data_IF_052662334953
#
_entry.id   IF_052662334953
#
_cell.length_a   1.000
_cell.length_b   1.000
_cell.length_c   1.000
_cell.angle_alpha   90.00
_cell.angle_beta   90.00
_cell.angle_gamma   90.00
#
_symmetry.space_group_name_H-M   'P 1'
#
loop_
_entity.id
_entity.type
_entity.pdbx_description
1 polymer ?
#
# COMPACT_ATOMS: atom_id res chain seq x y z
N UNK A 1 24.96 -22.76 -3.18
CA UNK A 1 23.90 -23.53 -3.30
C UNK A 1 23.39 -23.08 -1.97
N UNK A 2 23.15 -23.36 -1.07
CA UNK A 2 22.62 -23.54 0.68
C UNK A 2 22.48 -25.10 0.81
N UNK A 3 23.70 -25.38 1.43
CA UNK A 3 23.48 -27.00 2.34
C UNK A 3 22.09 -27.06 2.91
N UNK A 4 21.67 -28.50 2.23
CA UNK A 4 20.63 -28.83 2.66
C UNK A 4 19.62 -28.71 4.67
N UNK A 5 21.09 -29.20 5.32
CA UNK A 5 21.10 -29.08 6.63
C UNK A 5 20.54 -27.58 7.46
N UNK A 6 21.67 -26.77 6.66
CA UNK A 6 21.41 -25.43 6.96
C UNK A 6 19.86 -24.53 6.51
N UNK A 7 19.14 -25.06 5.53
CA UNK A 7 18.30 -24.68 5.43
C UNK A 7 16.92 -25.26 5.76
N UNK A 8 16.54 -26.29 6.27
CA UNK A 8 16.04 -26.74 7.08
C UNK A 8 16.27 -26.06 8.73
N UNK A 9 17.24 -25.74 9.11
CA UNK A 9 17.74 -25.51 9.95
C UNK A 9 16.88 -23.86 10.81
N UNK A 10 16.70 -23.37 9.36
CA UNK A 10 16.34 -21.61 9.01
C UNK A 10 15.02 -21.50 9.21
N UNK A 11 13.80 -22.60 9.01
CA UNK A 11 12.56 -22.22 8.50
C UNK A 11 12.51 -22.79 9.80
N UNK A 12 12.97 -24.01 10.54
CA UNK A 12 12.53 -24.83 11.66
C UNK A 12 12.82 -23.59 12.79
N UNK A 13 13.72 -22.94 13.04
CA UNK A 13 13.90 -22.03 13.90
C UNK A 13 12.79 -20.78 13.57
N UNK A 14 12.72 -20.14 12.61
CA UNK A 14 11.28 -18.77 12.44
C UNK A 14 10.08 -19.78 12.81
N UNK A 15 9.55 -20.86 12.13
CA UNK A 15 8.65 -21.35 12.74
C UNK A 15 8.52 -21.56 14.53
N UNK A 16 9.59 -21.84 14.82
CA UNK A 16 9.57 -22.49 16.36
C UNK A 16 9.22 -20.97 16.98
N UNK A 17 10.25 -20.09 16.87
CA UNK A 17 10.18 -18.66 17.24
C UNK A 17 8.71 -18.24 16.73
N UNK A 18 7.92 -18.45 15.66
CA UNK A 18 6.67 -18.10 15.47
C UNK A 18 5.33 -18.45 16.45
N UNK A 19 5.68 -19.81 17.01
CA UNK A 19 4.62 -19.96 18.16
C UNK A 19 4.83 -19.04 19.10
N UNK A 20 5.61 -18.57 19.61
CA UNK A 20 5.51 -18.05 20.54
C UNK A 20 5.67 -16.35 20.71
N UNK A 21 5.65 -15.67 19.62
CA UNK A 21 5.70 -14.24 19.11
C UNK A 21 5.19 -13.89 17.97
N UNK A 22 4.52 -14.54 17.53
CA UNK A 22 3.59 -14.42 15.61
C UNK A 22 2.43 -13.49 16.64
N UNK A 23 2.01 -12.70 15.58
CA UNK A 23 1.12 -11.86 15.35
C UNK A 23 -0.44 -12.69 14.83
N UNK A 24 -0.81 -13.36 15.78
CA UNK A 24 -2.10 -13.81 15.53
C UNK A 24 -3.59 -13.28 15.49
N UNK A 25 -3.92 -11.98 16.36
CA UNK A 25 -4.70 -11.39 16.15
C UNK A 25 -5.03 -9.91 14.95
N UNK A 26 -4.29 -10.11 13.71
CA UNK A 26 -4.67 -9.31 12.97
C UNK A 26 -5.80 -9.74 12.23
N UNK A 27 -6.89 -8.97 11.81
CA UNK A 27 -8.04 -9.40 10.71
C UNK A 27 -8.11 -10.14 10.36
N UNK A 28 -7.12 -9.82 9.21
CA UNK A 28 -6.74 -10.90 7.87
C UNK A 28 -6.59 -11.97 7.85
N UNK A 29 -6.22 -12.50 9.18
CA UNK A 29 -5.67 -13.61 9.36
C UNK A 29 -6.29 -14.82 9.92
N UNK A 30 -8.13 -14.51 10.53
CA UNK A 30 -9.28 -14.68 10.92
C UNK A 30 -9.61 -15.95 10.07
N UNK A 31 -9.94 -15.44 8.46
CA UNK A 31 -10.36 -15.99 7.32
C UNK A 31 -9.26 -16.11 6.73
N UNK A 32 -8.93 -17.34 5.60
CA UNK A 32 -8.16 -17.72 5.21
C UNK A 32 -8.91 -17.64 3.44
N UNK A 33 -10.05 -16.75 3.26
CA UNK A 33 -10.86 -16.39 1.95
C UNK A 33 -9.78 -15.88 1.29
N UNK A 34 -9.61 -15.81 -0.07
CA UNK A 34 -8.03 -15.48 -1.01
C UNK A 34 -8.87 -13.83 -1.39
N UNK A 35 -9.85 -13.44 -1.32
CA UNK A 35 -10.51 -12.41 -1.17
C UNK A 35 -10.00 -11.67 -0.26
N UNK A 36 -10.23 -11.73 0.54
CA UNK A 36 -10.23 -11.16 2.08
C UNK A 36 -8.06 -10.68 2.14
N UNK A 37 -7.81 -12.04 2.11
CA UNK A 37 -6.31 -12.45 1.72
C UNK A 37 -5.77 -11.20 0.93
N UNK A 38 -5.62 -11.20 -0.42
CA UNK A 38 -5.46 -10.48 -1.38
C UNK A 38 -6.16 -9.08 -0.76
N UNK A 39 -7.09 -8.52 -0.36
CA UNK A 39 -6.98 -7.20 0.46
C UNK A 39 -6.52 -6.62 0.93
N UNK A 40 -6.14 -7.66 2.38
CA UNK A 40 -5.22 -7.01 2.82
C UNK A 40 -3.56 -6.85 2.81
N UNK A 41 -2.85 -8.19 1.60
CA UNK A 41 -1.63 -7.87 1.02
C UNK A 41 -1.73 -6.59 -0.23
N UNK A 42 -2.72 -6.26 -0.83
CA UNK A 42 -2.88 -5.06 -1.29
C UNK A 42 -2.61 -3.73 -0.51
N UNK A 43 -3.12 -4.08 0.43
CA UNK A 43 -3.49 -2.74 1.44
C UNK A 43 -2.26 -2.38 2.31
N UNK A 44 -1.64 -3.45 2.43
CA UNK A 44 -0.23 -3.12 3.53
C UNK A 44 0.80 -2.95 2.23
N UNK A 45 1.16 -3.09 1.07
CA UNK A 45 2.03 -2.98 0.25
C UNK A 45 2.54 -1.44 0.65
N UNK A 46 3.96 -1.12 1.43
CA UNK A 46 4.32 0.01 1.54
C UNK A 46 3.44 0.66 3.03
N UNK A 47 2.85 0.38 3.32
CA UNK A 47 1.91 1.16 4.43
C UNK A 47 1.91 -0.37 5.91
N UNK A 48 2.22 0.67 7.04
CA UNK A 48 2.37 -0.06 8.51
C UNK A 48 0.75 -0.50 8.50
N UNK A 49 0.20 -1.88 9.53
CA UNK A 49 0.07 -2.71 9.78
C UNK A 49 -1.06 -1.95 10.59
N UNK A 50 -1.17 -0.68 12.05
CA UNK A 50 -1.19 -0.06 12.60
C UNK A 50 -2.71 0.76 11.77
N UNK A 51 -1.91 1.33 10.65
CA UNK A 51 -2.62 2.13 8.98
C UNK A 51 -4.18 1.51 8.90
N UNK A 52 -3.08 0.17 8.29
CA UNK A 52 -4.36 -0.50 7.61
C UNK A 52 -5.41 -1.33 8.43
N UNK A 53 -5.18 -1.48 9.04
CA UNK A 53 -6.31 -2.07 10.37
C UNK A 53 -7.71 -1.22 10.18
N UNK A 54 -8.14 -0.20 10.84
CA UNK A 54 -9.47 0.51 10.37
C UNK A 54 -9.57 0.59 8.90
N UNK A 55 -8.61 0.63 8.10
CA UNK A 55 -9.14 0.75 6.41
C UNK A 55 -9.55 -0.42 6.19
N UNK A 56 -9.29 -1.74 6.45
CA UNK A 56 -9.25 -2.94 6.02
C UNK A 56 -10.46 -3.54 6.50
N UNK A 57 -10.76 -3.19 7.95
CA UNK A 57 -12.50 -3.33 8.33
C UNK A 57 -13.52 -2.42 7.58
N UNK A 58 -13.59 -1.03 7.80
CA UNK A 58 -14.10 -0.29 6.70
C UNK A 58 -14.52 -1.03 5.25
N UNK A 59 -13.42 -1.18 4.36
CA UNK A 59 -13.49 -2.05 3.64
C UNK A 59 -13.83 -3.05 3.30
N UNK A 60 -13.69 -4.02 4.07
CA UNK A 60 -14.53 -5.44 3.73
C UNK A 60 -15.68 -5.28 4.03
N UNK A 61 -16.43 -4.37 5.19
CA UNK A 61 -17.45 -4.17 5.95
C UNK A 61 -18.94 -3.84 4.34
N UNK A 62 -18.11 -2.69 3.81
CA UNK A 62 -18.92 -2.23 2.48
C UNK A 62 -18.81 -3.33 1.28
N UNK A 63 -17.55 -3.50 0.98
CA UNK A 63 -17.45 -4.87 -0.04
C UNK A 63 -17.13 -6.07 0.76
N UNK A 64 -18.23 -6.78 1.02
CA UNK A 64 -18.00 -7.95 1.52
C UNK A 64 -17.94 -8.96 0.49
N UNK A 65 -17.80 -9.23 -0.63
CA UNK A 65 -17.31 -10.01 -2.05
C UNK A 65 -16.69 -9.44 -3.06
N UNK A 66 -16.32 -10.22 -3.82
CA UNK A 66 -15.43 -9.70 -4.60
C UNK A 66 -16.16 -9.18 -6.05
N UNK A 67 -17.40 -9.37 -6.09
CA UNK A 67 -18.91 -9.19 -6.19
C UNK A 67 -19.17 -7.73 -6.42
N UNK A 68 -19.53 -7.23 -4.83
CA UNK A 68 -19.46 -6.27 -4.71
C UNK A 68 -18.71 -5.00 -5.38
N UNK A 69 -17.34 -5.38 -4.90
CA UNK A 69 -16.36 -4.83 -5.19
C UNK A 69 -16.56 -4.95 -7.06
N UNK A 70 -16.18 -5.57 -7.36
CA UNK A 70 -16.39 -5.26 -9.18
C UNK A 70 -17.52 -4.30 -9.62
N UNK A 71 -18.72 -4.37 -9.20
CA UNK A 71 -19.89 -3.77 -9.11
C UNK A 71 -19.93 -2.19 -8.93
N UNK A 72 -19.37 -2.26 -7.80
CA UNK A 72 -18.64 -0.74 -7.20
C UNK A 72 -18.75 0.54 -8.62
N UNK A 73 -18.81 1.72 -8.18
CA UNK A 73 -17.82 3.20 -8.93
C UNK A 73 -16.38 2.97 -8.59
N UNK A 74 -15.83 3.51 -9.27
CA UNK A 74 -14.22 3.43 -9.13
C UNK A 74 -14.49 5.13 -8.13
N UNK A 75 -15.06 6.16 -8.01
CA UNK A 75 -15.29 6.61 -6.93
C UNK A 75 -15.70 6.19 -6.02
N UNK A 76 -16.57 5.04 -5.17
CA UNK A 76 -16.90 4.86 -4.41
C UNK A 76 -15.64 3.76 -3.76
N UNK A 77 -14.66 2.89 -4.55
CA UNK A 77 -13.47 2.38 -4.22
C UNK A 77 -12.41 3.39 -3.58
N UNK A 78 -12.44 4.70 -4.36
CA UNK A 78 -11.59 5.43 -3.93
C UNK A 78 -11.67 6.68 -3.06
N UNK A 79 -13.17 6.61 -2.49
CA UNK A 79 -13.54 7.13 -0.90
C UNK A 79 -13.45 6.18 0.07
N UNK A 80 -12.99 4.61 -0.61
CA UNK A 80 -13.28 4.02 0.80
C UNK A 80 -11.55 4.17 1.11
N UNK A 81 -10.70 3.92 0.00
CA UNK A 81 -9.23 3.80 -0.02
C UNK A 81 -8.77 5.21 0.44
N UNK A 82 -9.44 6.41 0.39
CA UNK A 82 -8.78 7.89 0.84
C UNK A 82 -8.51 7.93 2.18
N UNK A 83 -6.86 8.59 2.11
CA UNK A 83 -6.23 8.68 3.26
C UNK A 83 -5.40 7.35 3.76
N UNK A 84 -5.38 6.05 2.75
CA UNK A 84 -4.26 5.16 2.88
C UNK A 84 -3.47 5.31 1.84
N UNK A 85 -3.07 6.43 0.75
CA UNK A 85 -2.23 6.24 -0.13
C UNK A 85 -2.10 5.75 -1.17
N UNK A 86 -0.97 5.67 -2.20
CA UNK A 86 -0.86 4.57 -2.88
C UNK A 86 -1.86 4.53 -4.36
N UNK A 87 -2.87 5.43 -4.33
CA UNK A 87 -4.45 5.39 -4.88
C UNK A 87 -4.15 4.75 -6.59
N UNK A 88 -2.75 4.40 -7.29
CA UNK A 88 -2.60 3.24 -7.61
C UNK A 88 -3.07 1.24 -7.58
N UNK A 89 -3.04 1.27 -6.46
CA UNK A 89 -3.36 0.42 -5.97
C UNK A 89 -4.94 0.04 -5.50
N UNK A 90 -5.63 0.88 -5.61
CA UNK A 90 -6.66 0.87 -5.20
C UNK A 90 -7.57 0.96 -6.74
N UNK A 91 -6.77 1.31 -7.35
CA UNK A 91 -7.04 1.30 -9.14
C UNK A 91 -6.97 -0.27 -9.43
N UNK A 92 -5.78 -0.39 -9.33
CA UNK A 92 -5.64 -1.88 -9.92
C UNK A 92 -6.11 -3.05 -8.94
N UNK A 93 -6.63 -3.10 -7.47
CA UNK A 93 -7.40 -3.64 -6.92
C UNK A 93 -8.77 -4.07 -7.38
N UNK A 94 -9.77 -2.70 -7.69
CA UNK A 94 -10.82 -2.03 -8.49
C UNK A 94 -11.21 -3.23 -10.05
N UNK A 95 -9.54 -2.87 -11.26
CA UNK A 95 -9.53 -3.50 -12.19
C UNK A 95 -9.55 -4.96 -12.00
N UNK A 96 -8.82 -5.22 -11.26
CA UNK A 96 -8.91 -7.19 -10.86
C UNK A 96 -10.20 -7.64 -10.22
N UNK A 97 -11.00 -7.00 -9.59
CA UNK A 97 -11.76 -7.21 -9.06
C UNK A 97 -12.90 -7.15 -10.53
N UNK A 98 -13.17 -6.41 -11.22
CA UNK A 98 -14.11 -6.70 -12.73
C UNK A 98 -13.44 -8.03 -13.35
N UNK A 99 -12.01 -8.20 -13.62
CA UNK A 99 -11.62 -9.28 -14.00
C UNK A 99 -11.60 -10.46 -13.76
N UNK A 100 -11.93 -10.53 -12.16
CA UNK A 100 -12.48 -12.10 -11.47
C UNK A 100 -13.52 -12.28 -11.49
N UNK A 101 -14.45 -11.13 -11.52
CA UNK A 101 -15.88 -11.23 -12.17
C UNK A 101 -16.01 -11.78 -13.11
N UNK A 102 -15.67 -11.07 -14.35
CA UNK A 102 -16.14 -11.68 -15.84
C UNK A 102 -15.26 -13.46 -16.21
N UNK A 103 -13.93 -13.38 -15.50
CA UNK A 103 -13.19 -14.15 -16.80
C UNK A 103 -13.08 -15.32 -14.94
N UNK A 104 -13.35 -14.97 -13.96
CA UNK A 104 -13.42 -16.33 -13.09
C UNK A 104 -14.72 -16.90 -12.53
N UNK A 105 -15.91 -15.45 -13.10
CA UNK A 105 -17.33 -15.96 -12.61
C UNK A 105 -17.15 -15.70 -10.49
N UNK A 106 -16.78 -14.47 -10.92
CA UNK A 106 -16.07 -14.45 -9.34
C UNK A 106 -15.84 -15.49 -8.31
N UNK A 107 -14.81 -16.18 -9.29
CA UNK A 107 -14.16 -17.13 -8.31
C UNK A 107 -12.73 -16.83 -8.31
N UNK A 108 -11.69 -16.60 -6.83
CA UNK A 108 -10.68 -16.21 -7.02
C UNK A 108 -9.84 -17.08 -7.76
N UNK A 109 -8.75 -16.88 -8.66
CA UNK A 109 -7.94 -17.96 -9.31
C UNK A 109 -6.80 -18.87 -8.23
N UNK A 110 -6.98 -19.88 -8.20
CA UNK A 110 -5.80 -20.50 -7.47
C UNK A 110 -4.28 -20.92 -8.54
N UNK A 111 -4.09 -20.49 -9.00
CA UNK A 111 -3.06 -20.93 -10.02
C UNK A 111 -1.87 -19.80 -10.55
N UNK A 112 -0.62 -19.71 -10.28
CA UNK A 112 0.22 -18.60 -9.99
C UNK A 112 0.01 -17.62 -11.41
N UNK A 113 -0.14 -18.43 -12.47
CA UNK A 113 -0.15 -17.35 -13.73
C UNK A 113 -1.37 -17.32 -14.10
N UNK A 114 -2.08 -17.32 -13.46
CA UNK A 114 -3.58 -16.71 -13.69
C UNK A 114 -3.53 -15.47 -12.79
N UNK A 115 -2.71 -15.27 -11.03
CA UNK A 115 -2.94 -14.62 -10.78
C UNK A 115 -1.42 -12.98 -10.84
N UNK A 116 -0.49 -13.90 -11.72
CA UNK A 116 0.00 -12.78 -11.75
C UNK A 116 -0.03 -11.82 -13.08
N UNK A 117 -1.05 -12.34 -13.98
CA UNK A 117 -1.96 -11.10 -15.13
C UNK A 117 -2.78 -10.48 -14.33
N UNK A 118 -3.06 -10.54 -13.41
CA UNK A 118 -4.33 -9.79 -12.63
C UNK A 118 -3.19 -8.05 -11.93
N UNK A 119 -4.02 -7.05 -12.79
CA UNK A 119 -3.63 -5.80 -12.41
C UNK A 119 -3.03 -5.66 -10.68
N UNK A 120 -1.90 -5.69 -10.27
CA UNK A 120 -1.70 -5.30 -8.68
C UNK A 120 -1.05 -6.21 -8.12
N UNK A 121 -1.24 -7.44 -8.64
CA UNK A 121 -0.66 -8.77 -8.39
C UNK A 121 0.52 -9.11 -8.56
N UNK A 122 1.85 -8.90 -8.12
CA UNK A 122 3.23 -9.37 -8.14
C UNK A 122 3.76 -10.20 -7.89
N UNK A 123 4.88 -11.18 -8.39
CA UNK A 123 5.18 -12.37 -8.01
C UNK A 123 4.75 -12.98 -6.42
N UNK A 124 5.17 -11.61 -5.35
CA UNK A 124 5.17 -11.27 -4.51
C UNK A 124 3.78 -11.97 -3.50
N UNK A 125 2.46 -10.94 -4.14
CA UNK A 125 1.28 -11.25 -3.51
C UNK A 125 1.01 -12.30 -4.61
N UNK A 126 1.02 -13.14 -5.29
CA UNK A 126 0.83 -14.08 -5.85
C UNK A 126 0.97 -15.24 -4.76
N UNK A 127 2.60 -15.10 -4.32
CA UNK A 127 3.09 -16.33 -3.62
C UNK A 127 2.48 -16.26 -2.00
N UNK A 128 1.85 -14.98 -1.73
CA UNK A 128 1.31 -14.78 -0.29
C UNK A 128 0.16 -15.75 -0.54
N UNK A 129 -0.99 -15.18 -1.26
CA UNK A 129 -2.30 -16.05 -1.81
C UNK A 129 -2.22 -17.33 -1.77
N UNK A 130 -1.15 -17.63 -2.44
CA UNK A 130 -0.99 -19.13 -3.02
C UNK A 130 -0.93 -20.09 -1.42
N UNK A 131 -0.09 -19.37 -1.23
CA UNK A 131 0.40 -19.87 0.50
C UNK A 131 -0.32 -19.94 1.74
N UNK A 132 -1.16 -18.68 1.32
CA UNK A 132 -2.20 -18.45 2.34
C UNK A 132 -3.54 -19.67 2.62
N UNK A 133 -3.92 -19.24 1.25
CA UNK A 133 -5.40 -20.20 1.31
C UNK A 133 -5.24 -21.73 0.51
N UNK A 134 -4.27 -21.63 -0.20
CA UNK A 134 -4.21 -23.42 -1.11
C UNK A 134 -2.67 -23.72 -0.73
N UNK A 135 -2.34 -23.04 0.77
CA UNK A 135 -0.97 -24.25 1.15
C UNK A 135 -0.30 -24.62 0.14
N UNK A 136 0.13 -23.88 -0.90
CA UNK A 136 0.92 -24.28 -2.01
C UNK A 136 2.33 -23.78 -1.92
N UNK A 137 2.95 -24.31 -2.56
CA UNK A 137 4.28 -23.94 -2.12
C UNK A 137 5.34 -23.17 -2.72
N UNK A 138 4.89 -21.89 -2.54
CA UNK A 138 5.52 -20.43 -3.08
C UNK A 138 6.00 -19.84 -2.26
N UNK A 139 7.29 -19.05 -2.56
CA UNK A 139 7.98 -17.83 -1.63
C UNK A 139 7.37 -16.72 -1.80
N UNK A 140 7.65 -16.01 -1.11
CA UNK A 140 7.15 -14.51 -1.07
C UNK A 140 8.81 -13.95 -0.74
N UNK A 141 9.00 -12.20 -1.51
CA UNK A 141 9.87 -11.32 -1.27
C UNK A 141 9.57 -10.58 -0.84
N UNK A 142 8.82 -9.95 0.40
CA UNK A 142 8.19 -8.32 0.54
C UNK A 142 9.47 -7.55 1.11
N UNK A 143 9.71 -6.39 1.36
CA UNK A 143 10.70 -5.64 2.37
C UNK A 143 11.28 -5.90 3.55
N UNK A 144 10.29 -6.99 3.86
CA UNK A 144 10.58 -7.25 5.32
C UNK A 144 11.72 -8.77 4.97
N UNK A 145 10.77 -9.88 4.62
CA UNK A 145 11.98 -10.56 3.98
C UNK A 145 13.38 -10.34 3.41
N UNK A 146 13.15 -9.20 1.81
CA UNK A 146 14.78 -9.41 1.68
C UNK A 146 15.37 -8.62 2.78
N UNK A 147 14.72 -7.82 3.85
CA UNK A 147 16.23 -7.21 5.37
C UNK A 147 16.25 -8.48 5.81
N UNK A 148 15.49 -9.74 6.31
CA UNK A 148 16.05 -10.66 6.86
C UNK A 148 16.87 -11.67 5.63
N UNK A 149 16.63 -11.89 4.55
CA UNK A 149 17.69 -12.79 3.93
C UNK A 149 18.44 -12.12 3.81
N UNK A 150 19.06 -10.74 3.30
CA UNK A 150 19.53 -9.57 3.09
C UNK A 150 20.90 -9.94 4.27
N UNK A 151 20.24 -9.67 5.52
CA UNK A 151 21.24 -9.87 6.85
C UNK A 151 21.47 -11.33 6.83
N UNK A 152 21.08 -12.36 6.93
CA UNK A 152 21.19 -13.44 7.47
C UNK A 152 22.41 -14.25 6.68
N UNK A 153 22.42 -14.07 5.01
CA UNK A 153 23.14 -14.39 4.03
C UNK A 153 24.64 -13.06 3.76
N UNK A 154 24.55 -12.36 4.48
CA UNK A 154 25.27 -11.06 4.27
C UNK A 154 25.43 -10.58 3.08
N UNK A 155 24.45 -10.25 2.40
CA UNK A 155 24.63 -9.63 1.67
C UNK A 155 24.76 -8.09 1.35
N UNK A 156 26.00 -7.74 0.78
CA UNK A 156 26.02 -6.32 0.80
C UNK A 156 25.75 -5.59 -0.42
N UNK A 157 25.41 -6.14 -1.58
CA UNK A 157 24.93 -5.44 -2.60
C UNK A 157 23.79 -4.80 -2.47
N UNK A 158 23.23 -3.84 -3.50
CA UNK A 158 22.12 -3.26 -3.14
C UNK A 158 21.07 -3.97 -3.63
N UNK A 159 19.74 -4.03 -2.72
CA UNK A 159 18.89 -4.86 -3.01
C UNK A 159 17.95 -4.48 -4.49
N UNK A 160 18.47 -3.20 -4.72
CA UNK A 160 17.20 -2.74 -5.64
C UNK A 160 18.14 -3.12 -6.98
N UNK A 161 19.30 -3.82 -7.17
CA UNK A 161 19.79 -4.68 -8.35
C UNK A 161 19.13 -5.40 -8.63
N UNK A 162 18.51 -5.61 -9.87
CA UNK A 162 17.87 -6.99 -10.63
C UNK A 162 18.40 -8.43 -10.22
N UNK A 163 19.93 -8.14 -10.10
CA UNK A 163 20.59 -9.75 -10.06
C UNK A 163 20.52 -10.18 -8.73
N UNK A 164 20.47 -9.21 -7.90
CA UNK A 164 20.29 -8.79 -5.98
C UNK A 164 18.68 -9.89 -6.12
N UNK A 165 18.18 -8.80 -6.60
CA UNK A 165 17.19 -9.47 -6.29
C UNK A 165 16.52 -10.67 -6.77
N UNK A 166 16.92 -11.19 -7.82
CA UNK A 166 16.97 -12.67 -8.48
C UNK A 166 17.25 -13.46 -7.42
N UNK A 167 19.20 -13.04 -7.02
CA UNK A 167 19.62 -14.38 -6.17
C UNK A 167 18.80 -14.21 -4.65
N UNK A 168 18.42 -12.98 -4.01
CA UNK A 168 17.16 -13.26 -3.12
C UNK A 168 16.19 -14.02 -3.04
N UNK A 169 15.18 -14.40 -4.16
CA UNK A 169 14.21 -15.00 -4.88
C UNK A 169 14.72 -16.39 -4.87
N UNK A 170 15.91 -17.14 -5.46
CA UNK A 170 16.48 -17.95 -5.22
C UNK A 170 16.66 -18.67 -4.04
N UNK A 171 17.16 -17.94 -2.69
CA UNK A 171 17.37 -17.95 -1.46
C UNK A 171 15.78 -18.55 -0.44
N UNK A 172 14.70 -17.16 -0.93
CA UNK A 172 14.04 -17.50 -0.41
C UNK A 172 13.05 -18.89 -0.97
N UNK A 173 12.83 -19.18 -2.32
CA UNK A 173 12.25 -20.69 -2.62
C UNK A 173 13.41 -21.50 -2.31
N UNK A 174 14.32 -21.59 -2.23
CA UNK A 174 15.06 -22.79 -1.31
C UNK A 174 14.97 -22.76 0.09
N UNK A 175 14.33 -21.80 1.11
CA UNK A 175 14.26 -21.49 2.31
C UNK A 175 12.65 -22.28 2.30
N UNK A 176 11.94 -22.42 1.87
CA UNK A 176 10.63 -22.74 2.37
C UNK A 176 10.99 -24.43 2.40
N UNK A 177 10.22 -24.47 3.72
CA UNK A 177 9.53 -25.55 4.55
C UNK A 177 9.10 -26.67 3.34
N UNK A 178 8.98 -27.97 3.77
CA UNK A 178 8.15 -29.04 2.91
C UNK A 178 6.58 -28.45 3.66
N UNK A 179 6.27 -28.65 4.87
CA UNK A 179 5.09 -28.42 5.54
C UNK A 179 4.72 -27.34 5.95
N UNK A 180 3.76 -26.51 6.67
CA UNK A 180 3.37 -25.66 7.24
C UNK A 180 3.72 -24.08 6.22
N UNK A 181 3.65 -24.73 5.13
CA UNK A 181 3.93 -23.01 4.32
C UNK A 181 3.32 -21.66 4.52
N UNK A 182 2.24 -21.86 5.17
CA UNK A 182 1.09 -20.77 5.20
C UNK A 182 2.02 -20.53 6.52
N UNK A 183 1.91 -21.06 7.57
CA UNK A 183 2.66 -20.80 8.61
C UNK A 183 4.01 -19.96 8.47
N UNK A 184 5.04 -20.50 8.01
CA UNK A 184 6.67 -20.09 8.07
C UNK A 184 6.51 -18.58 6.68
N UNK A 185 5.31 -18.78 5.70
CA UNK A 185 4.87 -17.20 5.14
C UNK A 185 4.38 -16.36 5.96
N UNK A 186 3.84 -16.59 7.09
CA UNK A 186 3.70 -15.32 8.26
C UNK A 186 4.81 -14.80 9.24
N UNK A 187 5.44 -16.63 9.22
CA UNK A 187 6.17 -15.92 10.29
C UNK A 187 7.69 -15.59 9.89
N UNK A 188 8.22 -15.51 8.44
CA UNK A 188 9.15 -15.05 8.12
C UNK A 188 8.93 -13.23 7.87
N UNK A 189 7.53 -12.97 7.93
CA UNK A 189 6.99 -11.79 7.40
C UNK A 189 6.78 -11.02 8.96
N UNK A 190 6.48 -11.68 9.78
CA UNK A 190 6.21 -11.17 11.17
C UNK A 190 8.06 -10.70 11.89
N UNK A 191 8.78 -11.95 11.47
CA UNK A 191 9.98 -12.16 12.19
C UNK A 191 10.63 -10.46 11.56
N UNK A 192 10.45 -10.41 10.47
CA UNK A 192 10.99 -9.01 9.66
C UNK A 192 10.24 -7.87 10.08
N UNK A 193 9.09 -7.87 10.51
CA UNK A 193 8.21 -6.85 11.41
C UNK A 193 8.50 -6.90 12.19
N UNK A 194 8.49 -7.36 13.46
CA UNK A 194 8.80 -7.65 14.86
C UNK A 194 10.38 -8.16 15.67
N UNK A 195 10.58 -7.97 14.93
CA UNK A 195 12.24 -9.01 15.46
C UNK A 195 13.46 -8.24 14.95
N UNK A 196 13.50 -9.14 13.24
CA UNK A 196 14.44 -8.19 12.65
C UNK A 196 13.71 -7.03 11.86
N UNK A 197 14.14 -6.16 12.50
CA UNK A 197 13.60 -4.66 12.68
C UNK A 197 14.48 -3.95 11.39
N UNK A 198 13.81 -2.74 10.70
CA UNK A 198 15.27 -1.55 9.91
C UNK A 198 15.83 -1.25 10.98
N UNK A 199 15.59 -0.41 11.89
CA UNK A 199 16.34 0.34 12.61
C UNK A 199 17.42 -0.37 13.96
N UNK A 200 15.97 -1.03 15.22
CA UNK A 200 16.92 -1.89 16.17
C UNK A 200 16.40 -3.01 16.12
N UNK A 201 17.26 -4.08 15.20
CA UNK A 201 16.71 -5.33 15.17
C UNK A 201 17.32 -6.39 16.43
N UNK A 202 16.46 -6.88 17.37
CA UNK A 202 16.68 -7.52 18.83
C UNK A 202 17.43 -9.12 18.44
N UNK A 203 18.47 -9.16 18.21
CA UNK A 203 19.78 -9.64 17.62
C UNK A 203 19.91 -10.77 19.04
N UNK A 204 19.97 -9.78 19.97
CA UNK A 204 20.16 -10.96 21.52
C UNK A 204 19.04 -11.89 21.28
N UNK A 205 17.63 -11.70 21.06
CA UNK A 205 16.68 -12.93 21.16
C UNK A 205 16.11 -13.34 19.59
N UNK A 206 17.49 -13.15 18.78
CA UNK A 206 17.06 -13.96 17.47
C UNK A 206 17.60 -15.07 17.66
N UNK A 207 16.04 -16.02 17.00
CA UNK A 207 16.88 -17.14 17.01
C UNK A 207 18.04 -18.24 15.99
N UNK A 208 18.57 -17.18 15.20
CA UNK A 208 19.15 -17.60 13.94
C UNK A 208 20.50 -16.59 14.40
N UNK A 209 20.56 -15.65 15.62
CA UNK A 209 21.73 -15.09 15.56
C UNK A 209 23.13 -15.57 16.02
N UNK A 210 23.17 -16.42 15.76
CA UNK A 210 24.74 -17.33 15.86
C UNK A 210 25.26 -17.71 14.41
N UNK A 211 24.34 -17.95 13.73
CA UNK A 211 24.55 -18.03 12.25
C UNK A 211 24.58 -17.37 11.26
N UNK A 212 23.90 -15.88 11.81
CA UNK A 212 23.51 -14.48 10.75
C UNK A 212 25.04 -13.66 10.76
N UNK A 213 25.25 -13.95 9.14
CA UNK A 213 26.54 -13.05 8.65
C UNK A 213 26.21 -11.62 9.20
N UNK A 214 25.22 -11.07 9.06
CA UNK A 214 25.51 -9.70 9.09
C UNK A 214 25.82 -9.52 10.93
N UNK A 215 25.07 -10.11 11.62
CA UNK A 215 25.04 -9.90 13.18
C UNK A 215 26.45 -10.52 13.46
N UNK A 216 27.73 -11.02 12.97
CA UNK A 216 28.65 -11.53 13.16
C UNK A 216 29.78 -10.72 12.96
N UNK A 217 29.32 -9.91 11.46
CA UNK A 217 30.23 -8.84 10.86
C UNK A 217 29.90 -7.86 11.56
N UNK A 218 28.76 -7.19 12.51
CA UNK A 218 28.63 -6.03 12.74
C UNK A 218 27.74 -5.63 11.79
N UNK A 219 27.23 -6.12 10.32
CA UNK A 219 26.52 -5.24 9.64
C UNK A 219 25.09 -5.04 9.50
N UNK A 220 24.64 -5.45 11.03
CA UNK A 220 22.43 -4.86 11.06
C UNK A 220 22.39 -3.37 10.53
N UNK A 221 23.10 -2.96 10.95
CA UNK A 221 22.84 -1.24 10.30
C UNK A 221 22.89 -0.75 9.45
N UNK A 222 23.95 -1.69 8.85
CA UNK A 222 24.13 -1.05 6.86
C UNK A 222 23.54 -1.97 6.29
N UNK A 223 22.99 -3.23 6.36
CA UNK A 223 22.66 -4.46 5.17
C UNK A 223 20.91 -4.25 6.03
N UNK A 224 19.64 -3.94 4.65
CA UNK A 224 20.04 -4.33 3.29
C UNK A 224 21.01 -2.89 2.83
N UNK A 225 21.68 -2.86 1.64
CA UNK A 225 22.16 -1.66 1.31
C UNK A 225 20.94 -1.01 0.31
N UNK A 226 20.59 0.19 0.08
CA UNK A 226 19.50 0.72 -1.01
C UNK A 226 20.50 1.79 -1.51
N UNK A 227 19.65 1.98 -2.94
CA UNK A 227 20.64 2.77 -3.23
C UNK A 227 19.92 4.01 -3.12
N UNK A 228 21.15 4.99 -3.09
CA UNK A 228 21.06 6.37 -2.38
C UNK A 228 19.37 7.51 -2.71
N UNK A 229 18.48 7.69 -2.44
CA UNK A 229 17.24 7.94 -3.03
C UNK A 229 17.70 9.29 -3.41
N UNK A 230 17.28 9.61 -5.12
CA UNK A 230 17.14 10.86 -5.45
C UNK A 230 16.88 11.79 -4.79
N UNK A 231 17.57 13.06 -4.37
CA UNK A 231 16.60 14.61 -3.42
C UNK A 231 15.24 14.38 -3.75
N UNK A 232 14.35 14.57 -2.95
CA UNK A 232 13.30 14.90 -3.22
C UNK A 232 12.91 16.13 -4.05
N UNK A 233 12.11 16.53 -5.08
CA UNK A 233 11.89 17.81 -6.11
C UNK A 233 11.00 18.26 -5.47
N UNK A 234 11.14 19.23 -5.39
CA UNK A 234 10.35 20.51 -4.62
C UNK A 234 8.82 20.88 -5.58
N UNK A 235 8.05 20.76 -5.65
CA UNK A 235 6.61 21.12 -6.52
C UNK A 235 5.78 22.23 -6.10
N UNK A 236 5.46 22.71 -6.91
CA UNK A 236 4.47 23.94 -5.93
C UNK A 236 2.84 23.86 -7.24
N UNK A 237 2.03 24.24 -6.27
CA UNK A 237 0.50 24.35 -7.35
C UNK A 237 -0.19 24.98 -6.50
N UNK A 238 -1.89 25.45 -7.20
CA UNK A 238 -2.41 26.45 -6.71
C UNK A 238 -3.99 25.75 -6.69
N UNK A 239 -4.76 26.06 -6.02
CA UNK A 239 -5.76 25.46 -5.78
C UNK A 239 -6.76 26.39 -5.70
N UNK A 240 -8.31 26.57 -6.51
CA UNK A 240 -9.30 27.48 -5.87
C UNK A 240 -10.51 27.03 -5.98
N UNK A 241 -10.72 27.40 -4.98
CA UNK A 241 -11.71 26.85 -4.25
C UNK A 241 -13.24 27.43 -4.27
N UNK A 242 -14.09 27.31 -5.33
CA UNK A 242 -15.02 27.89 -5.41
C UNK A 242 -16.25 27.14 -5.27
N UNK A 243 -17.17 28.56 -3.71
CA UNK A 243 -18.12 27.94 -3.54
C UNK A 243 -19.26 28.81 -3.56
N UNK A 244 -20.28 28.13 -4.38
CA UNK A 244 -21.69 28.59 -4.51
C UNK A 244 -22.75 28.15 -3.78
N UNK A 245 -23.83 28.98 -2.82
CA UNK A 245 -25.02 28.08 -2.30
C UNK A 245 -24.73 26.82 -1.33
N UNK A 246 -23.37 27.57 -0.44
CA UNK A 246 -23.19 26.00 -0.12
C UNK A 246 -22.21 24.58 -0.55
N UNK A 247 -22.13 24.77 -1.35
CA UNK A 247 -21.50 23.78 -2.75
C UNK A 247 -20.07 24.35 -3.07
N UNK A 248 -19.85 23.18 -3.13
CA UNK A 248 -17.92 23.15 -4.00
C UNK A 248 -17.96 22.88 -5.24
N UNK A 249 -17.28 23.22 -5.94
CA UNK A 249 -16.36 23.05 -6.84
C UNK A 249 -15.43 21.91 -7.00
N UNK A 250 -15.77 20.49 -7.56
CA UNK A 250 -14.51 19.63 -7.64
C UNK A 250 -14.33 18.87 -9.18
N UNK A 251 -13.57 18.90 -9.64
CA UNK A 251 -12.63 18.59 -10.82
C UNK A 251 -12.29 16.94 -10.70
N UNK A 252 -12.69 15.76 -11.81
CA UNK A 252 -11.89 14.76 -11.48
C UNK A 252 -10.29 15.08 -11.97
N UNK A 253 -9.61 14.19 -11.42
CA UNK A 253 -7.95 14.62 -11.52
C UNK A 253 -8.15 13.12 -12.23
N UNK A 254 -7.56 13.46 -13.73
CA UNK A 254 -6.86 12.44 -14.48
C UNK A 254 -5.81 11.90 -14.94
N UNK A 255 -4.82 12.62 -14.30
CA UNK A 255 -3.43 12.67 -14.54
C UNK A 255 -2.54 12.62 -13.06
N UNK A 256 -1.34 12.65 -13.35
CA UNK A 256 -0.31 11.91 -11.79
C UNK A 256 -0.89 11.34 -10.88
N UNK A 257 -0.34 11.60 -9.98
CA UNK A 257 -0.16 11.07 -8.13
C UNK A 257 -1.59 10.71 -7.83
N UNK A 258 -2.70 11.80 -8.12
CA UNK A 258 -4.17 11.71 -7.59
C UNK A 258 -4.85 11.60 -8.89
N UNK A 259 -4.38 10.47 -9.81
CA UNK A 259 -5.10 10.35 -10.78
C UNK A 259 -6.53 9.51 -10.33
N UNK A 260 -7.73 9.99 -10.90
CA UNK A 260 -9.03 8.99 -10.03
C UNK A 260 -9.64 10.08 -9.03
N UNK A 261 -8.87 11.12 -8.29
CA UNK A 261 -9.48 11.61 -7.42
C UNK A 261 -9.88 12.79 -7.68
N UNK A 262 -10.81 13.51 -6.40
CA UNK A 262 -11.28 14.97 -6.67
C UNK A 262 -10.55 15.84 -6.03
N UNK A 263 -10.56 16.88 -7.09
CA UNK A 263 -10.05 18.36 -6.56
C UNK A 263 -10.19 19.36 -6.80
N UNK A 264 -10.12 20.23 -5.94
CA UNK A 264 -10.62 21.67 -6.26
C UNK A 264 -9.71 21.81 -7.75
N UNK A 265 -10.43 23.10 -8.60
CA UNK A 265 -9.72 23.24 -9.51
C UNK A 265 -7.73 24.03 -9.25
N UNK A 266 -6.88 23.65 -10.55
CA UNK A 266 -5.54 23.90 -10.14
C UNK A 266 -4.98 25.48 -10.78
N UNK A 267 -6.21 26.09 -11.41
CA UNK A 267 -6.30 27.00 -12.22
C UNK A 267 -7.15 27.95 -11.74
N UNK A 268 -7.27 29.58 -12.28
CA UNK A 268 -8.38 30.08 -12.04
C UNK A 268 -9.46 30.43 -13.53
N UNK A 269 -9.99 30.05 -13.02
CA UNK A 269 -11.45 29.92 -14.31
C UNK A 269 -12.63 31.27 -14.18
N UNK A 270 -12.22 32.09 -13.37
CA UNK A 270 -13.00 33.38 -12.97
C UNK A 270 -12.10 34.35 -14.03
N UNK A 271 -12.32 35.06 -14.56
CA UNK A 271 -12.16 35.91 -15.83
C UNK A 271 -12.81 37.62 -15.28
N UNK A 272 -13.33 37.53 -14.25
CA UNK A 272 -14.20 38.96 -13.57
C UNK A 272 -12.93 39.11 -12.18
N UNK A 273 -13.12 40.38 -11.77
CA UNK A 273 -12.60 40.53 -10.64
C UNK A 273 -13.25 40.05 -9.47
N UNK A 274 -12.69 38.86 -8.88
CA UNK A 274 -13.35 38.30 -8.03
C UNK A 274 -13.09 38.52 -5.95
N UNK A 275 -13.82 38.40 -5.07
CA UNK A 275 -13.08 38.52 -3.95
C UNK A 275 -13.00 36.87 -3.37
N UNK A 276 -11.44 37.18 -2.56
CA UNK A 276 -10.79 36.12 -2.03
C UNK A 276 -11.20 36.51 -0.51
N UNK A 277 -12.41 34.97 -0.31
CA UNK A 277 -12.56 35.10 1.20
C UNK A 277 -11.95 34.50 2.14
N UNK A 278 -11.41 33.64 1.73
CA UNK A 278 -9.67 33.44 2.84
C UNK A 278 -8.72 32.17 1.64
N UNK A 279 -7.64 32.19 2.24
CA UNK A 279 -6.25 31.91 1.83
C UNK A 279 -5.28 31.51 2.40
N UNK A 280 -4.34 30.53 2.17
CA UNK A 280 -3.00 30.57 2.58
C UNK A 280 -2.07 29.17 2.31
N UNK A 281 -1.08 28.63 2.49
CA UNK A 281 -0.28 27.68 1.99
C UNK A 281 -0.32 26.61 2.87
N UNK A 282 -0.14 25.65 2.28
CA UNK A 282 0.49 24.42 3.25
C UNK A 282 1.34 23.73 2.45
N UNK A 283 2.09 22.55 2.94
CA UNK A 283 2.99 21.82 2.33
C UNK A 283 2.79 19.93 2.52
N UNK A 284 2.70 19.36 1.95
CA UNK A 284 2.54 17.92 2.01
C UNK A 284 4.01 17.04 1.56
N UNK A 285 4.65 16.11 2.32
CA UNK A 285 5.96 15.35 2.30
C UNK A 285 5.18 14.13 1.69
N UNK A 286 5.63 13.83 -0.07
CA UNK A 286 5.48 12.39 -0.74
C UNK A 286 6.93 11.92 -0.17
N UNK A 287 7.21 10.57 -0.97
CA UNK A 287 7.87 9.52 -1.04
C UNK A 287 8.86 10.33 -1.92
N UNK A 288 8.44 10.68 -3.47
CA UNK A 288 9.49 11.37 -4.12
C UNK A 288 9.35 12.48 -4.19
N UNK A 289 8.43 13.42 -3.73
CA UNK A 289 8.78 15.13 -4.07
C UNK A 289 8.21 15.76 -2.30
N UNK A 290 8.25 17.27 -2.59
CA UNK A 290 7.72 17.71 -1.56
C UNK A 290 6.93 18.74 -2.47
N UNK A 291 5.64 18.89 -2.11
CA UNK A 291 4.29 19.75 -2.76
C UNK A 291 4.13 20.60 -1.40
N UNK A 292 4.14 22.10 -2.15
CA UNK A 292 3.84 23.18 -1.49
C UNK A 292 3.00 23.64 -2.33
N UNK A 293 1.38 24.25 -1.75
CA UNK A 293 0.08 24.58 -2.39
C UNK A 293 -0.50 25.73 -2.10
N UNK A 294 -0.64 26.77 -2.49
CA UNK A 294 -1.71 28.01 -2.11
C UNK A 294 -2.67 27.28 -2.33
N UNK A 295 -3.95 27.81 -1.62
CA UNK A 295 -5.54 27.60 -1.61
C UNK A 295 -5.72 29.19 -1.74
N UNK A 296 -7.37 29.34 -2.52
CA UNK A 296 -7.63 30.62 -2.57
C UNK A 296 -9.22 29.58 -2.49
N UNK A 297 -10.29 30.03 -1.41
CA UNK A 297 -11.97 30.24 -1.29
C UNK A 297 -12.22 31.19 -1.72
N UNK A 298 -13.22 30.78 -2.84
CA UNK A 298 -13.81 31.95 -3.50
C UNK A 298 -15.11 31.82 -3.71
N UNK A 299 -16.47 32.77 -2.92
CA UNK A 299 -17.56 32.89 -2.87
C UNK A 299 -18.12 33.40 -4.64
N UNK A 300 -18.90 32.83 -5.26
CA UNK A 300 -19.76 32.83 -6.36
C UNK A 300 -20.93 32.72 -6.48
N UNK A 301 -21.58 33.65 -6.60
CA UNK A 301 -22.82 33.90 -7.18
C UNK A 301 -23.77 32.99 -8.16
N UNK A 302 -23.01 32.93 -9.19
CA UNK A 302 -23.57 32.42 -10.28
C UNK A 302 -22.46 30.85 -10.74
N UNK A 303 -23.05 29.70 -10.67
CA UNK A 303 -22.40 28.93 -11.28
C UNK A 303 -22.12 28.69 -12.63
N UNK A 304 -22.53 29.22 -13.35
CA UNK A 304 -22.39 29.94 -14.94
C UNK A 304 -21.21 30.92 -15.08
N UNK A 305 -20.42 31.42 -14.29
CA UNK A 305 -19.54 32.19 -14.13
C UNK A 305 -18.33 31.40 -14.20
N UNK A 306 -18.00 29.95 -14.12
CA UNK A 306 -17.02 28.98 -14.42
C UNK A 306 -17.19 28.22 -15.43
N UNK A 307 -16.31 28.13 -16.37
CA UNK A 307 -16.41 27.15 -17.68
C UNK A 307 -15.68 26.12 -17.76
N UNK A 308 -15.81 25.13 -16.63
CA UNK A 308 -14.87 24.07 -16.50
C UNK A 308 -15.54 22.46 -15.97
N UNK A 309 -15.12 21.71 -16.71
CA UNK A 309 -15.80 20.42 -16.60
C UNK A 309 -15.52 19.89 -14.92
N UNK A 310 -16.43 19.97 -14.30
CA UNK A 310 -16.55 19.44 -12.90
C UNK A 310 -17.76 19.23 -11.96
N UNK A 311 -17.61 18.54 -10.76
CA UNK A 311 -19.08 18.68 -10.27
C UNK A 311 -19.15 19.62 -8.96
N UNK A 312 -20.33 19.67 -8.25
CA UNK A 312 -20.59 20.72 -7.20
C UNK A 312 -21.53 19.69 -6.43
N UNK A 313 -20.06 19.64 -4.91
CA UNK A 313 -20.69 18.74 -4.13
C UNK A 313 -21.48 20.03 -2.84
N UNK A 314 -22.02 18.82 -2.20
CA UNK A 314 -22.01 20.08 -0.64
C UNK A 314 -20.91 19.55 0.31
N UNK A 315 -20.71 20.60 1.40
CA UNK A 315 -19.46 20.73 2.05
C UNK A 315 -19.57 19.51 3.63
N UNK A 316 -21.00 18.61 3.40
CA UNK A 316 -21.29 17.49 3.88
C UNK A 316 -20.91 16.38 3.45
N UNK A 317 -20.77 16.31 1.79
CA UNK A 317 -20.28 14.88 1.24
C UNK A 317 -18.84 15.09 1.11
N UNK A 318 -18.03 16.09 1.73
CA UNK A 318 -16.56 15.78 1.30
C UNK A 318 -15.66 14.87 2.20
N UNK A 319 -16.45 14.43 3.26
CA UNK A 319 -16.32 13.18 3.90
C UNK A 319 -16.12 12.03 3.48
N UNK A 320 -17.10 11.64 1.93
CA UNK A 320 -17.65 10.23 1.67
C UNK A 320 -16.90 10.26 0.24
N UNK A 321 -16.13 11.55 -0.01
CA UNK A 321 -15.68 11.66 -1.72
C UNK A 321 -14.16 10.99 -1.59
N UNK A 322 -13.38 10.30 -2.61
CA UNK A 322 -12.37 10.06 -2.56
C UNK A 322 -11.68 11.46 -3.08
N UNK A 323 -11.02 12.00 -1.77
CA UNK A 323 -9.98 12.80 -1.96
C UNK A 323 -8.31 12.71 -1.48
N UNK A 324 -7.84 13.50 -2.04
CA UNK A 324 -6.48 12.92 -1.21
C UNK A 324 -6.19 13.57 0.04
N UNK A 325 -5.38 12.99 0.82
CA UNK A 325 -5.88 13.37 2.61
C UNK A 325 -5.37 14.43 2.34
N UNK A 326 -4.42 15.62 2.28
CA UNK A 326 -4.06 16.50 2.46
C UNK A 326 -4.97 17.61 2.07
N UNK A 327 -6.00 17.42 0.73
CA UNK A 327 -6.79 17.92 0.32
C UNK A 327 -8.04 18.04 1.28
N UNK A 328 -8.39 16.84 1.80
CA UNK A 328 -9.62 16.21 2.76
C UNK A 328 -9.39 16.92 3.47
N UNK A 329 -8.27 17.00 4.41
CA UNK A 329 -8.18 17.51 5.73
C UNK A 329 -8.26 18.92 5.68
N UNK A 330 -7.64 20.09 4.30
CA UNK A 330 -7.91 21.11 3.93
C UNK A 330 -9.19 21.47 3.63
N UNK A 331 -10.34 20.95 2.83
CA UNK A 331 -11.90 21.21 2.77
C UNK A 331 -12.34 21.01 4.41
N UNK A 332 -12.48 20.06 5.29
CA UNK A 332 -12.83 19.53 6.41
C UNK A 332 -12.33 20.77 7.39
N UNK A 333 -11.27 21.53 7.35
CA UNK A 333 -10.72 22.99 7.86
C UNK A 333 -11.48 24.41 7.18
N UNK A 334 -11.84 23.72 6.16
CA UNK A 334 -13.20 25.60 5.32
C UNK A 334 -14.20 25.16 5.52
N UNK A 335 -15.01 24.05 6.07
CA UNK A 335 -16.22 23.50 6.18
C UNK A 335 -16.85 24.08 7.58
N UNK A 336 -15.79 23.86 8.78
CA UNK A 336 -16.06 24.60 10.18
C UNK A 336 -15.34 26.07 10.30
#
# INVERSE_FOLDING_TARGET
MIASQSKKKFSDKILEWYKHHGRYDLPWQKNKDPYLVWISEIMLQQTQVGTVIPFYIKFIDRFKTIGDLAEASEDEVMAYWSGLGFYSRARNLHKTAKIIAVQFSCRFPDSYENLIQLPGIGRSTAGAILSFCYKKKFAILDGNVKRVLSRFFGIQESINLTKTEKHLWDISEQLLPDNDIDIYTQAIMDFGATLCTPKKPQCHSCPVNQTCIAKKNNLTGTIPLKNKTKTQADRSTEFYIYECNKQILLVKNRKGVWNGLWLPPQQNYLSKKYIIHKQGERQCVFSHYRLKYKYFLIKITNKKDLMVDGLWFDWKEISDLGLPAPIKSLMINLSN
#
